data_IF_810420037358
#
_entry.id   IF_810420037358
#
_cell.length_a   1.000
_cell.length_b   1.000
_cell.length_c   1.000
_cell.angle_alpha   90.00
_cell.angle_beta   90.00
_cell.angle_gamma   90.00
#
_symmetry.space_group_name_H-M   'P 1'
#
loop_
_entity.id
_entity.type
_entity.pdbx_description
1 polymer ?
#
# COMPACT_ATOMS: atom_id res chain seq x y z
N UNK A 1 13.75 83.01 76.78
CA UNK A 1 12.63 82.53 77.68
C UNK A 1 12.21 80.60 77.70
N UNK A 2 11.92 80.69 78.79
CA UNK A 2 11.33 79.13 79.71
C UNK A 2 10.87 77.99 78.66
N UNK A 3 11.89 76.88 79.51
CA UNK A 3 11.18 75.63 79.60
C UNK A 3 9.86 75.08 78.91
N UNK A 4 10.24 73.72 78.44
CA UNK A 4 10.57 72.50 79.45
C UNK A 4 10.53 71.10 78.37
N UNK A 5 11.19 70.36 78.87
CA UNK A 5 11.52 68.96 78.97
C UNK A 5 11.22 67.71 77.71
N UNK A 6 12.26 67.35 77.76
CA UNK A 6 12.67 65.57 78.13
C UNK A 6 11.84 64.65 77.33
N UNK A 7 11.53 63.69 76.35
CA UNK A 7 11.73 62.46 76.77
C UNK A 7 12.56 61.13 76.16
N UNK A 8 13.03 60.35 76.45
CA UNK A 8 14.20 59.15 76.58
C UNK A 8 13.64 57.99 75.63
N UNK A 9 14.87 57.24 74.67
CA UNK A 9 15.25 55.67 74.95
C UNK A 9 15.22 55.71 73.21
N UNK A 10 16.29 54.56 73.26
CA UNK A 10 16.71 53.50 72.40
C UNK A 10 16.31 52.99 71.17
N UNK A 11 17.48 52.63 70.46
CA UNK A 11 18.09 51.51 70.01
C UNK A 11 17.74 51.31 69.24
N UNK A 12 19.15 50.46 68.00
CA UNK A 12 19.45 49.11 67.10
C UNK A 12 19.24 49.52 65.64
N UNK A 13 20.76 49.53 65.52
CA UNK A 13 21.35 49.00 64.09
C UNK A 13 20.18 47.61 63.58
N UNK A 14 20.59 47.95 61.91
CA UNK A 14 20.00 46.54 61.28
C UNK A 14 20.86 46.77 59.80
N UNK A 15 21.44 45.79 59.69
CA UNK A 15 22.34 45.37 58.23
C UNK A 15 21.77 45.44 57.26
N UNK A 16 21.38 45.76 55.80
CA UNK A 16 20.52 45.24 54.69
C UNK A 16 21.52 44.62 54.04
N UNK A 17 21.27 43.52 53.37
CA UNK A 17 22.24 42.55 52.57
C UNK A 17 21.57 42.99 51.15
N UNK A 18 23.17 43.05 50.32
CA UNK A 18 22.85 42.45 49.38
C UNK A 18 22.29 41.32 48.20
N UNK A 19 21.46 41.83 47.95
CA UNK A 19 20.64 40.29 46.80
C UNK A 19 21.13 40.97 45.42
N UNK A 20 22.32 39.83 44.99
CA UNK A 20 22.72 39.66 43.54
C UNK A 20 21.40 39.23 42.62
N UNK A 21 20.99 40.03 41.64
CA UNK A 21 20.12 39.05 40.44
C UNK A 21 21.37 38.56 39.93
N UNK A 22 20.90 36.99 39.19
CA UNK A 22 21.12 36.39 38.69
C UNK A 22 19.94 36.22 37.50
N UNK A 23 20.13 37.25 36.31
CA UNK A 23 18.70 37.25 34.92
C UNK A 23 19.36 36.11 34.35
N UNK A 24 18.61 35.07 34.54
CA UNK A 24 18.75 33.68 33.91
C UNK A 24 17.86 34.08 32.08
N UNK A 25 19.04 34.05 31.01
CA UNK A 25 18.76 34.11 29.73
C UNK A 25 17.52 32.62 29.73
N UNK A 26 16.41 32.79 29.66
CA UNK A 26 15.55 31.37 29.19
C UNK A 26 16.18 31.10 27.60
N UNK A 27 17.06 30.65 27.18
CA UNK A 27 17.04 30.45 25.71
C UNK A 27 15.87 29.57 24.98
N UNK A 28 14.94 30.11 24.90
CA UNK A 28 13.12 29.35 24.27
C UNK A 28 14.34 29.20 22.88
N UNK A 29 14.41 27.35 22.86
CA UNK A 29 14.31 26.75 21.26
C UNK A 29 13.24 26.61 20.81
N UNK A 30 13.46 27.29 19.44
CA UNK A 30 12.18 26.94 18.58
C UNK A 30 11.81 25.34 18.93
N UNK A 31 10.79 25.81 19.20
CA UNK A 31 9.89 24.29 18.90
C UNK A 31 10.02 23.62 17.68
N UNK A 32 10.83 22.82 17.01
CA UNK A 32 10.54 22.67 15.39
C UNK A 32 8.88 21.67 15.68
N UNK A 33 8.00 22.46 14.27
CA UNK A 33 6.72 21.61 14.18
C UNK A 33 6.70 20.89 13.74
N UNK A 34 6.46 19.58 14.81
CA UNK A 34 6.47 17.97 14.04
C UNK A 34 5.50 18.14 12.97
N UNK A 35 5.68 17.28 11.92
CA UNK A 35 4.75 16.63 10.61
C UNK A 35 3.32 16.65 11.55
N UNK A 36 2.54 17.43 10.67
CA UNK A 36 0.76 17.20 10.78
C UNK A 36 0.39 16.06 10.35
N UNK A 37 0.46 14.98 11.13
CA UNK A 37 0.20 13.68 10.55
C UNK A 37 -1.53 13.87 11.25
N UNK A 38 -2.38 13.31 10.26
CA UNK A 38 -4.11 13.50 10.90
C UNK A 38 -4.45 12.16 11.16
N UNK A 39 -3.64 12.13 12.29
CA UNK A 39 -4.39 10.84 14.04
C UNK A 39 -4.60 11.63 14.83
N UNK A 40 -5.74 10.88 15.36
CA UNK A 40 -6.62 10.63 16.99
C UNK A 40 -6.13 10.10 17.72
N UNK A 41 -5.12 9.03 17.11
CA UNK A 41 -4.54 8.19 18.26
C UNK A 41 -5.83 7.39 18.94
N UNK A 42 -6.72 7.38 17.77
CA UNK A 42 -8.07 6.85 18.45
C UNK A 42 -7.81 4.98 18.29
N UNK A 43 -7.00 4.28 17.60
CA UNK A 43 -6.41 3.27 17.90
C UNK A 43 -5.00 2.90 18.78
N UNK A 44 -4.99 3.30 19.83
CA UNK A 44 -3.94 3.75 20.77
C UNK A 44 -2.68 3.36 20.60
N UNK A 45 -1.48 2.80 21.18
CA UNK A 45 -0.39 2.49 21.25
C UNK A 45 -0.38 0.70 20.48
N UNK A 46 0.38 0.75 19.71
CA UNK A 46 0.72 -0.61 19.24
C UNK A 46 1.96 -1.11 19.92
N UNK A 47 2.56 -2.26 20.38
CA UNK A 47 3.30 -2.89 20.74
C UNK A 47 3.08 -4.44 20.28
N UNK A 48 4.37 -4.60 19.79
CA UNK A 48 4.78 -5.82 19.20
C UNK A 48 6.28 -6.41 19.79
N UNK A 49 5.74 -7.70 20.86
CA UNK A 49 7.23 -8.13 21.45
C UNK A 49 7.58 -9.35 21.29
N UNK A 50 6.31 -9.99 20.55
CA UNK A 50 6.12 -11.64 19.70
C UNK A 50 5.81 -11.77 18.10
N UNK A 51 5.92 -12.82 17.93
CA UNK A 51 5.35 -12.43 16.35
C UNK A 51 3.51 -12.33 16.00
N UNK A 52 3.45 -11.78 15.69
CA UNK A 52 1.63 -11.31 15.44
C UNK A 52 1.59 -11.34 14.33
N UNK A 53 0.14 -11.41 13.77
CA UNK A 53 -0.32 -11.64 12.30
C UNK A 53 -1.54 -10.48 13.12
N UNK A 54 -2.06 -9.38 12.49
CA UNK A 54 -3.00 -8.74 12.43
C UNK A 54 -4.33 -8.98 11.27
N UNK A 55 -5.44 -9.21 12.11
CA UNK A 55 -6.37 -9.87 10.82
C UNK A 55 -7.07 -8.43 10.42
N UNK A 56 -6.52 -8.08 8.68
CA UNK A 56 -7.51 -6.89 8.32
C UNK A 56 -8.99 -6.90 7.81
N UNK A 57 -9.35 -8.35 7.86
CA UNK A 57 -10.65 -8.70 7.73
C UNK A 57 -11.73 -7.88 8.94
N UNK A 58 -11.11 -7.58 9.86
CA UNK A 58 -11.55 -7.12 11.55
C UNK A 58 -11.91 -5.68 11.50
N UNK A 59 -11.28 -5.12 10.38
CA UNK A 59 -11.50 -3.78 10.18
C UNK A 59 -12.93 -3.05 10.15
N UNK A 60 -13.21 -1.90 10.76
CA UNK A 60 -14.30 -1.70 11.05
C UNK A 60 -14.84 -1.04 9.18
N UNK A 61 -15.73 -1.03 8.45
CA UNK A 61 -16.07 -0.12 7.39
C UNK A 61 -16.60 1.33 7.67
N UNK A 62 -15.57 2.65 7.33
CA UNK A 62 -15.92 3.78 7.80
C UNK A 62 -15.49 4.61 6.65
N UNK A 63 -15.43 6.23 6.64
CA UNK A 63 -14.56 6.79 6.56
C UNK A 63 -13.37 6.84 7.41
N UNK A 64 -12.09 7.04 6.62
CA UNK A 64 -10.42 6.71 7.12
C UNK A 64 -10.54 7.58 8.11
N UNK A 65 -11.16 8.80 8.28
CA UNK A 65 -10.70 9.78 9.53
C UNK A 65 -11.45 9.67 10.40
N UNK A 66 -12.55 9.28 10.63
CA UNK A 66 -13.48 8.80 11.86
C UNK A 66 -12.66 8.29 12.85
N UNK A 67 -13.27 8.53 14.18
CA UNK A 67 -13.07 7.91 15.73
C UNK A 67 -12.56 6.75 15.63
N UNK A 68 -12.20 5.61 15.81
CA UNK A 68 -11.85 4.58 16.19
C UNK A 68 -11.86 3.76 17.42
N UNK A 69 -11.98 4.88 18.29
CA UNK A 69 -11.61 4.40 20.04
C UNK A 69 -12.73 2.98 20.47
N UNK A 70 -13.57 2.64 20.06
CA UNK A 70 -14.74 1.79 20.36
C UNK A 70 -14.01 0.97 19.64
N UNK A 71 -13.63 0.40 18.89
CA UNK A 71 -12.89 -0.23 18.17
C UNK A 71 -11.54 -0.28 18.04
N UNK A 72 -10.56 0.10 18.55
CA UNK A 72 -9.10 0.70 18.59
C UNK A 72 -8.62 -1.19 18.58
N UNK A 73 -7.20 -0.88 17.43
CA UNK A 73 -6.89 -1.54 17.40
C UNK A 73 -6.84 -2.41 15.87
N UNK A 74 -8.15 -2.29 15.55
CA UNK A 74 -8.93 -2.53 14.25
C UNK A 74 -8.33 -2.10 12.85
N UNK A 75 -8.50 -0.85 13.42
CA UNK A 75 -8.13 -0.18 12.04
C UNK A 75 -9.47 0.32 11.26
N UNK A 76 -9.87 0.91 10.42
CA UNK A 76 -11.03 1.70 9.30
C UNK A 76 -11.12 0.80 8.06
N UNK A 77 -11.80 0.13 7.43
CA UNK A 77 -11.51 -0.14 5.89
C UNK A 77 -12.44 1.34 5.50
N UNK A 78 -11.72 2.26 4.47
CA UNK A 78 -12.66 2.91 3.66
C UNK A 78 -12.27 2.31 2.34
N UNK A 79 -13.77 2.20 1.40
CA UNK A 79 -13.79 2.22 0.23
C UNK A 79 -13.77 2.97 -0.80
N UNK A 80 -13.66 3.95 -0.45
CA UNK A 80 -13.36 4.92 -1.29
C UNK A 80 -11.97 5.44 -1.67
N UNK A 81 -10.97 5.47 -0.18
CA UNK A 81 -9.75 5.24 0.05
C UNK A 81 -9.05 3.65 -0.69
N UNK A 82 -9.93 2.56 -0.63
CA UNK A 82 -9.16 1.76 -0.65
C UNK A 82 -7.91 1.17 0.16
N UNK A 83 -8.20 1.42 1.58
CA UNK A 83 -7.41 1.34 1.84
C UNK A 83 -7.70 0.78 3.78
N UNK A 84 -6.81 0.23 4.37
CA UNK A 84 -7.48 0.01 5.87
C UNK A 84 -6.14 0.66 6.80
N UNK A 85 -6.90 1.56 7.46
CA UNK A 85 -6.17 2.50 7.99
C UNK A 85 -6.03 2.75 9.49
N UNK A 86 -5.10 2.77 10.12
CA UNK A 86 -4.87 2.80 11.33
C UNK A 86 -4.32 4.20 12.24
N UNK A 87 -4.98 4.86 13.47
CA UNK A 87 -4.60 5.94 13.94
C UNK A 87 -3.87 5.64 15.11
N UNK A 88 -2.33 5.76 15.24
CA UNK A 88 -1.83 4.87 16.21
C UNK A 88 -1.27 6.61 17.12
N UNK A 89 -1.36 6.41 18.66
CA UNK A 89 -0.43 7.44 19.51
C UNK A 89 0.95 6.93 19.44
N UNK A 90 1.36 5.67 19.24
CA UNK A 90 2.60 5.32 18.88
C UNK A 90 2.47 3.63 18.45
N UNK A 91 3.77 3.23 17.95
CA UNK A 91 3.98 2.03 17.75
C UNK A 91 5.56 1.25 18.12
N UNK A 92 5.46 0.22 18.38
CA UNK A 92 6.95 -0.23 18.84
C UNK A 92 7.01 -1.68 18.03
N UNK A 93 7.35 -2.58 17.42
CA UNK A 93 7.63 -3.56 17.19
C UNK A 93 9.35 -3.91 17.37
N UNK A 94 9.54 -4.76 19.10
CA UNK A 94 10.26 -5.08 19.34
C UNK A 94 11.60 -5.90 18.55
N UNK A 95 12.65 -5.87 18.80
CA UNK A 95 13.84 -6.74 18.22
C UNK A 95 13.38 -8.68 18.18
N UNK A 96 13.57 -8.69 17.21
CA UNK A 96 13.19 -10.63 17.49
C UNK A 96 11.37 -10.51 17.01
N UNK A 97 10.85 -9.56 17.03
CA UNK A 97 8.92 -9.97 16.77
C UNK A 97 9.17 -9.81 15.26
N UNK A 98 8.07 -10.59 14.64
CA UNK A 98 7.20 -9.90 13.21
C UNK A 98 6.04 -9.65 13.03
N UNK A 99 5.79 -8.36 13.01
CA UNK A 99 4.59 -8.18 12.16
C UNK A 99 4.23 -8.30 11.00
N UNK A 100 3.23 -9.14 10.86
CA UNK A 100 2.23 -8.98 9.90
C UNK A 100 0.69 -9.25 9.41
N UNK A 101 0.14 -9.34 8.35
CA UNK A 101 -1.33 -8.66 8.12
C UNK A 101 -1.73 -10.39 7.34
N UNK A 102 -2.85 -10.53 7.65
CA UNK A 102 -4.17 -11.21 6.57
C UNK A 102 -4.82 -10.47 5.86
N UNK A 103 -5.14 -10.65 4.48
CA UNK A 103 -5.74 -9.42 4.01
C UNK A 103 -6.90 -8.96 4.35
N UNK A 104 -7.91 -8.13 4.36
CA UNK A 104 -9.26 -7.52 4.13
C UNK A 104 -9.63 -8.10 2.98
N UNK A 105 -10.82 -8.61 2.88
CA UNK A 105 -11.79 -9.20 1.41
C UNK A 105 -11.32 -8.43 -0.03
N UNK A 106 -11.28 -6.67 0.44
CA UNK A 106 -10.93 -6.06 -0.64
C UNK A 106 -9.45 -6.29 -1.20
N UNK A 107 -8.77 -6.87 -0.40
CA UNK A 107 -6.68 -6.65 -0.28
C UNK A 107 -6.60 -5.63 -0.80
N UNK A 108 -7.24 -4.34 0.35
CA UNK A 108 -6.96 -2.93 0.56
C UNK A 108 -4.91 -2.97 0.98
N UNK A 109 -4.95 -2.26 0.81
CA UNK A 109 -3.18 -1.74 1.22
C UNK A 109 -3.75 -1.51 3.14
N UNK A 110 -2.10 -1.45 4.00
CA UNK A 110 -2.21 -0.87 5.25
C UNK A 110 -1.66 0.45 5.26
N UNK A 111 -2.20 1.06 5.93
CA UNK A 111 -1.70 2.90 6.21
C UNK A 111 -1.89 3.00 7.87
N UNK A 112 -0.63 3.39 8.08
CA UNK A 112 -0.62 3.73 9.58
C UNK A 112 -0.26 5.00 9.66
N UNK A 113 -1.28 5.93 10.22
CA UNK A 113 -1.07 7.69 10.71
C UNK A 113 -0.83 7.94 11.99
N UNK A 114 0.49 8.17 12.57
CA UNK A 114 0.97 7.96 13.82
C UNK A 114 1.51 9.17 14.48
N UNK A 115 0.73 9.69 15.10
CA UNK A 115 0.85 11.01 15.86
C UNK A 115 2.43 11.02 16.38
N UNK A 116 2.47 10.00 17.67
CA UNK A 116 4.33 10.37 17.72
C UNK A 116 5.04 9.47 16.87
N UNK A 117 5.75 8.50 17.93
CA UNK A 117 6.81 7.77 17.26
C UNK A 117 6.26 6.44 17.27
N UNK A 118 7.60 6.32 15.97
CA UNK A 118 7.57 4.57 15.17
C UNK A 118 8.71 3.98 15.54
N UNK A 119 8.68 2.95 15.97
CA UNK A 119 9.79 2.26 16.75
C UNK A 119 10.02 0.15 15.88
N UNK A 120 11.34 0.66 15.09
CA UNK A 120 10.85 -1.06 14.39
C UNK A 120 12.29 -1.32 14.49
N UNK A 121 12.48 -2.06 15.34
CA UNK A 121 13.48 -3.17 15.71
C UNK A 121 13.29 -4.48 15.19
N UNK A 122 12.46 -4.92 15.40
CA UNK A 122 11.79 -6.42 14.60
C UNK A 122 12.01 -6.17 12.97
N UNK A 123 10.51 -6.83 12.52
CA UNK A 123 10.30 -7.32 10.62
C UNK A 123 8.93 -6.52 11.00
N UNK A 124 8.58 -5.87 10.05
CA UNK A 124 7.26 -5.31 9.61
C UNK A 124 7.19 -5.90 8.19
N UNK A 125 6.54 -6.72 8.11
CA UNK A 125 5.84 -7.60 6.75
C UNK A 125 4.94 -7.32 5.94
N UNK A 126 4.67 -6.72 4.80
CA UNK A 126 3.09 -6.78 3.53
C UNK A 126 4.00 -7.98 2.46
N UNK A 127 4.57 -8.81 2.69
CA UNK A 127 4.98 -9.59 1.81
C UNK A 127 4.15 -10.41 1.33
N UNK A 128 4.12 -10.59 -0.13
CA UNK A 128 3.38 -11.70 -1.09
C UNK A 128 3.51 -13.49 -0.98
N UNK A 129 2.25 -13.91 -0.42
CA UNK A 129 2.50 -15.51 -0.55
C UNK A 129 3.54 -16.00 -1.40
N UNK A 130 4.31 -17.06 -1.48
CA UNK A 130 4.56 -17.60 -2.20
C UNK A 130 3.55 -18.38 -2.65
N UNK A 131 4.41 -19.29 -3.89
CA UNK A 131 3.08 -20.64 -4.85
C UNK A 131 2.39 -20.93 -3.92
N UNK A 132 1.11 -21.51 -4.18
CA UNK A 132 -0.09 -22.63 -3.28
C UNK A 132 -0.02 -23.73 -4.52
N UNK A 133 -0.28 -24.84 -4.03
CA UNK A 133 -0.63 -25.87 -4.82
C UNK A 133 -2.08 -25.51 -5.51
N UNK A 134 -2.04 -25.50 -7.26
CA UNK A 134 -2.78 -25.81 -7.95
C UNK A 134 -4.22 -26.92 -7.37
N UNK A 135 -5.47 -26.02 -7.35
CA UNK A 135 -6.45 -25.47 -8.06
C UNK A 135 -6.13 -23.90 -7.53
N UNK A 136 -5.35 -23.84 -5.98
CA UNK A 136 -5.19 -22.98 -5.43
C UNK A 136 -4.53 -21.26 -6.08
N UNK A 137 -4.45 -20.44 -5.91
CA UNK A 137 -4.11 -18.97 -6.11
C UNK A 137 -3.41 -18.60 -4.98
N UNK A 138 -1.74 -17.78 -4.86
CA UNK A 138 -1.18 -17.39 -4.24
C UNK A 138 -1.20 -16.02 -3.64
N UNK A 139 -2.09 -15.77 -2.63
CA UNK A 139 -2.45 -14.49 -2.35
C UNK A 139 -1.43 -13.53 -2.03
N UNK A 140 -1.48 -12.41 -2.25
CA UNK A 140 -0.89 -11.27 -2.01
C UNK A 140 -1.02 -10.69 -0.73
N UNK A 141 0.35 -10.25 -0.65
CA UNK A 141 -0.12 -9.46 0.93
C UNK A 141 -0.86 -8.20 0.66
N UNK A 142 -1.10 -7.44 1.84
CA UNK A 142 -2.21 -6.86 1.40
C UNK A 142 -1.88 -5.35 0.71
N UNK A 143 -3.18 -4.85 -0.34
CA UNK A 143 -2.96 -4.46 -1.58
C UNK A 143 -2.33 -4.62 -2.79
N UNK A 144 -1.54 -5.54 -2.40
CA UNK A 144 -0.69 -6.60 -3.65
C UNK A 144 -1.60 -7.48 -4.49
N UNK A 145 -1.27 -8.05 -5.71
CA UNK A 145 -2.57 -8.94 -6.51
C UNK A 145 -2.16 -10.53 -6.68
N UNK A 146 -2.78 -11.53 -6.83
CA UNK A 146 -2.47 -12.59 -6.78
C UNK A 146 -1.98 -13.54 -7.86
N UNK A 147 -0.71 -14.56 -7.05
CA UNK A 147 -0.36 -15.45 -8.87
C UNK A 147 -1.42 -15.96 -9.07
N UNK A 148 -1.32 -16.56 -10.37
CA UNK A 148 -1.87 -17.26 -11.74
C UNK A 148 -1.87 -18.86 -10.85
N UNK A 149 -2.89 -19.67 -11.00
CA UNK A 149 -2.56 -21.15 -11.21
C UNK A 149 -1.61 -21.70 -12.13
N UNK A 150 -1.30 -22.87 -11.64
CA UNK A 150 -1.03 -23.57 -13.06
C UNK A 150 -1.45 -24.92 -13.83
N UNK A 151 -1.28 -25.89 -13.96
CA UNK A 151 -1.66 -27.59 -14.82
C UNK A 151 -2.02 -27.85 -13.63
N UNK A 152 -3.48 -28.04 -13.26
CA UNK A 152 -4.54 -29.35 -12.47
C UNK A 152 -4.87 -30.45 -13.20
N UNK A 153 -5.29 -30.87 -13.84
CA UNK A 153 -6.08 -32.00 -14.63
C UNK A 153 -6.39 -31.31 -16.28
N UNK A 154 -6.97 -32.20 -16.69
CA UNK A 154 -7.33 -32.02 -17.98
C UNK A 154 -8.94 -31.25 -17.99
N UNK A 155 -8.64 -30.06 -18.89
CA UNK A 155 -10.06 -28.95 -19.16
C UNK A 155 -9.19 -27.90 -17.62
N UNK A 156 -8.17 -27.98 -16.91
CA UNK A 156 -7.63 -27.06 -16.05
C UNK A 156 -6.75 -26.59 -16.06
N UNK A 157 -6.22 -25.74 -16.59
CA UNK A 157 -5.11 -25.52 -17.27
C UNK A 157 -4.60 -24.27 -16.91
N UNK A 158 -3.34 -23.57 -16.45
CA UNK A 158 -2.87 -22.64 -15.74
C UNK A 158 -3.46 -21.61 -16.38
N UNK A 159 -3.44 -19.94 -15.55
CA UNK A 159 -3.42 -19.13 -15.80
C UNK A 159 -2.44 -17.94 -15.31
N UNK A 160 -2.47 -16.70 -15.96
CA UNK A 160 -1.65 -15.36 -16.30
C UNK A 160 -1.87 -14.98 -14.38
N UNK A 161 -0.72 -14.45 -13.58
CA UNK A 161 -1.06 -13.40 -12.55
C UNK A 161 -1.87 -12.45 -12.87
N UNK A 162 -2.18 -12.08 -11.64
CA UNK A 162 -2.99 -11.06 -11.13
C UNK A 162 -2.61 -9.65 -11.30
N UNK A 163 -3.12 -8.64 -10.86
CA UNK A 163 -2.76 -7.34 -11.15
C UNK A 163 -2.51 -6.83 -12.57
N UNK A 164 -1.94 -5.03 -12.22
CA UNK A 164 -1.57 -4.78 -13.21
C UNK A 164 -0.44 -4.87 -14.36
N UNK A 165 0.69 -5.81 -13.91
CA UNK A 165 1.45 -6.03 -14.01
C UNK A 165 1.55 -7.61 -13.83
N UNK A 166 0.37 -8.64 -13.63
CA UNK A 166 0.56 -9.25 -13.76
C UNK A 166 1.13 -10.42 -15.06
N UNK A 167 1.88 -11.17 -14.07
CA UNK A 167 2.83 -12.26 -16.10
C UNK A 167 1.80 -12.80 -16.13
N UNK A 168 2.16 -13.25 -17.63
CA UNK A 168 1.80 -14.29 -18.54
C UNK A 168 2.14 -15.55 -17.94
N UNK A 169 0.60 -16.87 -18.69
CA UNK A 169 0.52 -17.99 -18.49
C UNK A 169 1.69 -18.43 -19.74
N UNK A 170 2.34 -19.04 -19.45
CA UNK A 170 3.39 -19.72 -20.47
C UNK A 170 3.43 -20.66 -20.46
N UNK A 171 3.58 -21.99 -21.81
CA UNK A 171 4.45 -23.19 -21.48
C UNK A 171 5.45 -23.13 -20.94
N UNK A 172 6.36 -23.83 -20.68
CA UNK A 172 7.68 -24.33 -19.78
C UNK A 172 8.29 -23.47 -18.93
N UNK A 173 8.19 -22.05 -19.15
CA UNK A 173 8.46 -21.22 -18.42
C UNK A 173 7.52 -20.04 -18.24
N UNK A 174 6.85 -19.77 -17.18
CA UNK A 174 5.87 -18.86 -17.02
C UNK A 174 6.65 -16.91 -16.91
N UNK A 175 6.11 -16.14 -16.47
CA UNK A 175 6.26 -14.94 -16.58
C UNK A 175 6.44 -14.35 -15.04
N UNK A 176 7.17 -13.90 -14.51
CA UNK A 176 7.20 -12.84 -13.31
C UNK A 176 6.40 -11.60 -13.23
N UNK A 177 5.78 -11.45 -12.34
CA UNK A 177 4.77 -9.96 -12.05
C UNK A 177 6.16 -8.74 -12.61
N UNK A 178 5.30 -7.62 -12.41
CA UNK A 178 6.02 -6.74 -12.82
C UNK A 178 5.08 -5.62 -11.46
N UNK A 179 5.82 -4.59 -11.19
CA UNK A 179 5.61 -3.18 -10.71
C UNK A 179 6.05 -1.95 -10.99
N UNK A 180 7.38 -1.85 -9.79
CA UNK A 180 8.56 -0.89 -10.13
C UNK A 180 9.11 -0.93 -11.24
N UNK A 181 9.55 -2.35 -11.41
CA UNK A 181 10.07 -2.80 -12.57
C UNK A 181 9.65 -3.78 -13.23
N UNK A 182 9.77 -4.39 -14.32
CA UNK A 182 9.27 -5.39 -15.38
C UNK A 182 10.00 -6.63 -14.64
N UNK A 183 8.99 -7.80 -14.63
CA UNK A 183 9.57 -8.73 -14.34
C UNK A 183 10.35 -9.60 -15.65
N UNK A 184 11.11 -10.97 -15.54
CA UNK A 184 11.67 -11.66 -16.01
C UNK A 184 10.63 -12.63 -16.74
N UNK A 185 10.88 -12.93 -18.08
CA UNK A 185 10.00 -14.37 -18.67
C UNK A 185 9.33 -13.82 -20.06
N UNK A 186 8.76 -14.54 -21.00
CA UNK A 186 8.01 -14.39 -22.15
C UNK A 186 6.89 -13.75 -22.64
N UNK A 187 6.33 -13.20 -21.13
CA UNK A 187 5.23 -12.28 -20.66
C UNK A 187 4.97 -11.29 -19.98
N UNK A 188 5.72 -11.03 -19.50
CA UNK A 188 5.44 -9.96 -18.20
C UNK A 188 4.84 -9.00 -18.46
N UNK A 189 3.97 -8.53 -17.70
CA UNK A 189 2.83 -7.46 -17.63
C UNK A 189 3.64 -6.46 -17.80
N UNK A 190 3.29 -4.98 -18.11
CA UNK A 190 3.92 -3.76 -17.87
C UNK A 190 4.12 -3.13 -16.44
N UNK A 191 5.20 -2.30 -16.02
CA UNK A 191 5.70 -1.70 -14.34
C UNK A 191 4.01 -0.99 -14.71
N UNK A 192 3.84 -0.72 -13.39
CA UNK A 192 2.96 0.42 -13.30
C UNK A 192 2.92 1.40 -11.97
N UNK A 193 1.73 2.06 -11.72
CA UNK A 193 2.00 3.23 -10.46
C UNK A 193 2.91 4.06 -10.90
N UNK A 194 3.13 4.90 -9.81
CA UNK A 194 3.99 6.11 -9.99
C UNK A 194 5.00 5.84 -8.67
N UNK A 195 6.34 6.93 -8.73
CA UNK A 195 7.49 7.05 -7.50
C UNK A 195 6.10 7.54 -6.13
N UNK A 196 5.66 8.33 -5.97
CA UNK A 196 4.88 9.03 -5.16
C UNK A 196 4.32 7.89 -4.40
N UNK A 197 3.41 6.34 -4.84
CA UNK A 197 2.83 6.03 -4.04
C UNK A 197 1.18 6.70 -3.70
N UNK A 198 1.26 7.01 -4.54
CA UNK A 198 -0.55 8.06 -4.18
C UNK A 198 -1.08 7.81 -5.64
N UNK A 199 -2.31 6.66 -5.30
CA UNK A 199 -2.75 5.67 -4.29
C UNK A 199 -1.65 4.73 -4.16
N UNK A 200 -1.40 4.34 -3.07
CA UNK A 200 -0.73 3.28 -2.50
C UNK A 200 -1.15 1.84 -3.06
N UNK A 201 -0.16 1.42 -3.82
CA UNK A 201 -0.51 0.34 -4.58
C UNK A 201 0.55 -0.71 -4.80
N UNK A 202 0.15 -2.12 -4.09
CA UNK A 202 0.98 -2.90 -4.05
C UNK A 202 1.24 -3.55 -5.85
N UNK A 203 2.80 -5.00 -5.29
CA UNK A 203 2.83 -5.49 -6.83
C UNK A 203 1.93 -6.56 -7.05
N UNK A 204 2.17 -7.09 -8.31
CA UNK A 204 1.43 -7.99 -9.11
C UNK A 204 2.13 -9.23 -8.97
N UNK A 205 1.37 -10.55 -9.18
CA UNK A 205 1.50 -11.68 -9.17
C UNK A 205 1.68 -12.56 -10.32
N UNK A 206 2.86 -13.01 -10.39
CA UNK A 206 3.49 -14.04 -11.48
C UNK A 206 2.46 -14.92 -12.12
N UNK A 207 3.13 -15.46 -13.35
CA UNK A 207 1.76 -16.51 -14.41
C UNK A 207 2.39 -18.33 -13.42
N UNK A 208 1.04 -18.74 -13.89
CA UNK A 208 1.37 -20.27 -13.63
C UNK A 208 1.75 -21.13 -15.25
N UNK A 209 2.39 -21.71 -15.20
CA UNK A 209 2.62 -22.70 -15.80
C UNK A 209 1.06 -23.45 -16.43
N UNK A 210 1.23 -23.18 -17.87
CA UNK A 210 0.17 -23.93 -18.47
C UNK A 210 -0.05 -26.01 -19.07
N UNK A 211 1.41 -26.22 -18.87
CA UNK A 211 2.04 -27.69 -19.20
C UNK A 211 2.24 -28.29 -18.10
N UNK A 212 2.14 -27.40 -17.00
CA UNK A 212 3.38 -28.51 -15.32
C UNK A 212 2.62 -27.99 -14.46
N UNK A 213 2.47 -28.55 -13.52
CA UNK A 213 2.12 -28.24 -12.36
C UNK A 213 3.56 -27.31 -11.64
N UNK A 214 3.13 -25.82 -11.41
CA UNK A 214 4.38 -25.24 -11.32
C UNK A 214 3.38 -23.55 -11.36
N UNK A 215 2.99 -23.53 -10.15
CA UNK A 215 2.04 -22.33 -9.99
C UNK A 215 2.97 -20.89 -9.87
N UNK A 216 2.57 -19.82 -10.30
CA UNK A 216 3.09 -18.17 -10.24
C UNK A 216 2.82 -17.73 -8.04
N UNK A 217 3.98 -16.92 -8.04
CA UNK A 217 4.45 -16.25 -6.67
C UNK A 217 3.08 -15.08 -6.47
N UNK A 218 2.73 -14.39 -5.65
CA UNK A 218 1.77 -13.62 -5.27
C UNK A 218 2.59 -12.05 -5.31
N UNK A 219 2.25 -10.77 -5.70
CA UNK A 219 2.58 -9.74 -5.36
C UNK A 219 2.89 -9.48 -4.20
N UNK A 220 3.67 -8.28 -3.90
CA UNK A 220 4.25 -7.58 -2.51
C UNK A 220 3.11 -7.02 -2.02
N UNK A 221 2.89 -6.55 -0.85
CA UNK A 221 1.26 -5.83 -0.28
C UNK A 221 1.97 -4.23 -0.64
N UNK A 222 1.24 -3.26 0.18
CA UNK A 222 1.94 -1.83 0.09
C UNK A 222 1.06 -1.48 1.87
N UNK A 223 2.35 -0.45 1.94
CA UNK A 223 1.78 0.31 3.26
C UNK A 223 2.61 1.55 3.36
N UNK A 224 1.84 2.20 4.05
CA UNK A 224 2.22 4.17 4.30
C UNK A 224 2.80 3.68 5.53
N UNK A 225 3.53 4.44 6.32
CA UNK A 225 4.09 4.63 7.54
C UNK A 225 4.10 5.73 7.78
N UNK A 226 3.15 7.08 8.17
CA UNK A 226 3.45 8.41 8.40
C UNK A 226 3.29 8.59 10.06
N UNK A 227 4.59 9.49 10.24
CA UNK A 227 3.96 9.59 11.86
C UNK A 227 5.11 10.97 12.17
N UNK A 228 4.28 11.87 13.41
CA UNK A 228 4.31 13.13 13.46
C UNK A 228 6.05 13.25 13.82
N UNK A 229 6.49 12.32 14.70
CA UNK A 229 7.77 12.34 15.38
C UNK A 229 9.15 11.66 14.50
N UNK A 230 9.58 10.77 15.20
CA UNK A 230 10.59 9.78 14.72
C UNK A 230 10.25 8.78 13.96
N UNK A 231 10.69 8.43 12.83
CA UNK A 231 10.89 6.96 12.64
C UNK A 231 12.18 6.08 12.82
N UNK A 232 12.04 5.48 14.01
CA UNK A 232 13.55 4.76 14.27
C UNK A 232 13.53 3.16 13.53
N UNK A 233 14.03 2.68 12.54
CA UNK A 233 13.86 1.70 11.79
C UNK A 233 15.77 1.10 12.09
N UNK A 234 15.32 0.30 12.65
CA UNK A 234 16.82 -0.59 13.21
C UNK A 234 16.18 -2.05 12.75
N UNK A 235 15.45 -2.87 12.45
CA UNK A 235 15.25 -3.72 11.88
C UNK A 235 14.98 -3.98 10.34
N UNK A 236 13.72 -4.66 10.07
CA UNK A 236 13.35 -4.85 8.62
C UNK A 236 11.64 -4.36 8.23
N UNK A 237 11.51 -3.48 7.42
CA UNK A 237 10.47 -3.42 6.49
C UNK A 237 10.44 -4.24 5.17
N UNK A 238 9.41 -5.07 4.85
CA UNK A 238 9.37 -6.25 3.62
C UNK A 238 8.13 -5.80 3.35
N UNK A 239 8.13 -5.41 1.54
CA UNK A 239 6.72 -5.56 0.93
C UNK A 239 7.33 -6.81 -0.02
N UNK A 240 8.00 -7.71 -0.23
CA UNK A 240 8.74 -8.61 -1.49
C UNK A 240 7.85 -9.51 -2.01
N UNK A 241 8.04 -9.87 -3.22
CA UNK A 241 7.19 -10.71 -3.98
C UNK A 241 7.16 -12.30 -3.52
N UNK A 242 6.17 -12.96 -3.50
CA UNK A 242 6.45 -14.55 -3.16
C UNK A 242 7.05 -15.39 -4.24
N UNK A 243 7.92 -16.31 -4.31
CA UNK A 243 8.20 -17.22 -4.96
C UNK A 243 7.31 -17.97 -5.77
N UNK A 244 7.85 -18.37 -6.81
CA UNK A 244 7.32 -19.60 -7.50
C UNK A 244 7.24 -21.28 -7.25
N UNK A 245 6.97 -21.84 -7.48
CA UNK A 245 7.26 -23.10 -7.46
C UNK A 245 7.94 -23.43 -8.37
N UNK A 246 9.44 -23.95 -8.35
CA UNK A 246 10.73 -24.80 -8.87
C UNK A 246 11.18 -25.54 -8.39
N UNK A 247 10.80 -26.81 -8.62
CA UNK A 247 11.00 -28.23 -8.33
C UNK A 247 12.51 -28.38 -9.14
N UNK A 248 13.11 -27.44 -10.33
CA UNK A 248 14.40 -28.08 -10.45
C UNK A 248 14.21 -28.64 -12.23
N UNK A 249 14.65 -28.33 -13.08
CA UNK A 249 13.87 -28.48 -14.28
C UNK A 249 13.41 -27.30 -15.45
N UNK A 250 13.82 -27.81 -16.39
CA UNK A 250 12.81 -26.13 -17.74
C UNK A 250 11.26 -25.99 -17.26
N UNK A 251 10.64 -26.14 -15.81
CA UNK A 251 9.37 -25.79 -15.75
C UNK A 251 9.64 -24.91 -14.20
N UNK A 252 9.00 -23.79 -14.50
CA UNK A 252 9.14 -22.81 -13.37
C UNK A 252 8.10 -21.65 -13.98
N UNK A 253 7.31 -21.71 -12.79
CA UNK A 253 6.06 -20.68 -12.55
C UNK A 253 6.90 -19.22 -12.41
N UNK A 254 5.91 -18.29 -13.18
CA UNK A 254 6.13 -17.04 -12.71
C UNK A 254 6.49 -16.29 -10.99
N UNK A 255 7.39 -15.26 -10.23
CA UNK A 255 7.52 -15.05 -8.98
C UNK A 255 6.58 -13.96 -9.12
N UNK A 256 6.03 -13.26 -7.93
CA UNK A 256 5.35 -12.15 -7.63
C UNK A 256 6.56 -10.96 -7.64
N UNK A 257 5.97 -9.74 -7.96
CA UNK A 257 6.58 -8.62 -8.23
C UNK A 257 7.09 -8.06 -6.42
N UNK A 258 8.00 -7.13 -6.03
CA UNK A 258 8.00 -6.67 -4.66
C UNK A 258 6.73 -5.66 -5.33
N UNK A 259 6.41 -4.93 -3.75
CA UNK A 259 5.34 -4.05 -3.37
C UNK A 259 5.50 -2.59 -3.17
N UNK A 260 4.57 -1.81 -2.75
CA UNK A 260 5.15 -0.20 -2.35
C UNK A 260 5.31 -0.45 -0.99
N UNK A 261 6.32 0.50 -0.55
CA UNK A 261 6.56 1.44 0.68
C UNK A 261 7.09 2.85 0.74
N UNK A 262 5.34 3.37 1.60
CA UNK A 262 6.07 4.42 1.78
C UNK A 262 6.05 5.37 3.02
N UNK A 263 7.23 5.60 3.01
CA UNK A 263 7.53 6.23 4.87
C UNK A 263 7.32 7.68 4.88
N UNK A 264 6.87 8.30 5.87
CA UNK A 264 6.17 9.28 6.22
C UNK A 264 6.98 9.88 7.60
N UNK A 265 7.68 10.75 7.37
CA UNK A 265 8.31 10.73 9.24
C UNK A 265 8.96 12.39 9.36
N UNK A 266 8.69 12.95 10.21
CA UNK A 266 9.46 13.96 10.91
C UNK A 266 11.17 14.40 10.68
N UNK A 267 11.23 13.35 11.34
CA UNK A 267 12.70 12.97 11.33
C UNK A 267 12.96 11.15 11.15
N UNK A 268 13.66 10.99 10.13
CA UNK A 268 14.00 9.28 9.76
C UNK A 268 15.42 8.79 10.55
N UNK A 269 15.70 7.95 11.28
CA UNK A 269 16.64 7.20 11.69
C UNK A 269 17.22 6.26 11.77
N UNK A 270 18.16 5.32 12.42
CA UNK A 270 18.54 4.30 12.42
C UNK A 270 19.12 3.85 11.25
N UNK A 271 19.50 2.04 11.05
CA UNK A 271 20.06 1.66 10.34
C UNK A 271 19.77 0.19 9.90
N UNK A 272 18.15 0.47 9.32
CA UNK A 272 17.33 -1.34 9.11
C UNK A 272 17.53 -1.27 7.96
N UNK A 273 16.73 -2.30 7.41
CA UNK A 273 16.77 -2.50 6.14
C UNK A 273 14.99 -2.15 5.50
N UNK A 274 14.81 -1.38 4.29
CA UNK A 274 13.61 -1.50 3.73
C UNK A 274 13.82 -2.34 2.23
N UNK A 275 13.14 -3.10 2.14
CA UNK A 275 12.82 -3.91 0.72
C UNK A 275 11.85 -4.05 0.28
N UNK A 276 11.79 -4.15 -0.96
CA UNK A 276 10.59 -4.26 -2.08
C UNK A 276 11.01 -5.05 -3.07
N UNK A 277 11.22 -6.20 -3.18
CA UNK A 277 11.93 -7.05 -3.96
C UNK A 277 11.38 -7.96 -4.62
N UNK A 278 11.39 -8.31 -5.95
CA UNK A 278 10.51 -9.28 -6.64
C UNK A 278 11.09 -11.02 -5.91
N UNK A 279 10.05 -12.12 -5.79
CA UNK A 279 10.82 -13.23 -5.89
C UNK A 279 11.77 -13.65 -7.05
N UNK A 280 12.74 -14.41 -6.31
CA UNK A 280 13.48 -14.21 -7.02
C UNK A 280 14.06 -16.00 -7.53
N UNK A 281 13.16 -16.98 -7.53
CA UNK A 281 13.55 -18.29 -7.82
C UNK A 281 13.31 -18.26 -9.45
N UNK A 282 14.23 -18.33 -10.27
CA UNK A 282 14.28 -18.80 -11.93
C UNK A 282 14.03 -17.86 -12.64
N UNK A 283 12.40 -17.34 -12.80
CA UNK A 283 12.51 -15.82 -13.25
C UNK A 283 11.89 -14.49 -12.38
N UNK A 284 12.97 -13.88 -12.35
CA UNK A 284 12.32 -13.06 -10.83
C UNK A 284 10.86 -12.27 -11.10
N UNK A 285 10.68 -11.84 -10.29
CA UNK A 285 9.30 -10.63 -10.03
C UNK A 285 10.38 -9.75 -10.52
N UNK A 286 9.53 -8.44 -10.36
CA UNK A 286 9.86 -7.05 -11.01
C UNK A 286 9.89 -6.65 -9.71
N UNK A 287 11.13 -5.78 -9.48
CA UNK A 287 11.38 -4.38 -8.12
C UNK A 287 10.02 -3.86 -7.66
N UNK A 288 9.84 -3.77 -6.94
CA UNK A 288 8.37 -2.48 -5.78
C UNK A 288 9.13 -1.20 -5.91
N UNK A 289 8.26 -0.15 -5.09
CA UNK A 289 8.65 1.39 -5.23
C UNK A 289 8.82 1.11 -3.83
N UNK A 290 10.08 2.15 -3.56
CA UNK A 290 9.98 2.74 -2.24
C UNK A 290 9.71 4.22 -2.46
N UNK A 291 9.21 5.22 -1.10
CA UNK A 291 8.80 6.21 -1.29
C UNK A 291 9.46 6.87 0.02
N UNK A 292 9.89 7.47 0.30
CA UNK A 292 10.70 8.44 1.78
C UNK A 292 10.73 9.96 1.68
N UNK A 293 9.56 10.48 2.83
CA UNK A 293 9.64 11.93 2.51
C UNK A 293 9.87 12.25 4.37
N UNK A 294 10.87 12.72 4.36
CA UNK A 294 11.29 13.38 5.56
C UNK A 294 11.29 15.06 5.41
N UNK A 295 11.35 15.15 6.95
CA UNK A 295 11.63 17.13 7.33
C UNK A 295 13.52 16.76 7.64
N UNK A 296 13.97 15.29 8.56
CA UNK A 296 15.42 15.74 8.77
C UNK A 296 15.74 13.86 8.56
N UNK A 297 17.02 14.25 8.56
CA UNK A 297 17.39 12.69 8.28
C UNK A 297 18.49 12.20 8.75
N UNK A 298 18.61 11.48 10.30
CA UNK A 298 19.71 11.03 10.64
C UNK A 298 20.07 9.34 10.38
N UNK A 299 19.32 8.37 9.67
CA UNK A 299 19.77 7.13 9.01
C UNK A 299 20.79 6.81 7.88
N UNK A 300 20.94 5.37 8.19
CA UNK A 300 21.58 4.46 6.93
C UNK A 300 21.03 3.51 6.68
N UNK A 301 19.72 3.34 6.36
CA UNK A 301 19.03 2.52 5.99
C UNK A 301 19.94 2.28 4.63
N UNK A 302 19.76 0.31 4.92
CA UNK A 302 19.81 -0.15 3.61
C UNK A 302 18.33 -0.47 2.69
N UNK A 303 18.27 0.25 1.75
CA UNK A 303 16.95 0.53 1.12
C UNK A 303 17.38 0.02 -0.39
N UNK A 304 15.90 -1.23 -0.88
CA UNK A 304 16.21 -1.97 -2.11
C UNK A 304 14.93 -1.99 -2.61
N UNK A 305 14.12 -1.69 -3.81
CA UNK A 305 15.18 -0.67 -4.47
C UNK A 305 15.50 0.34 -4.27
N UNK A 306 16.28 1.64 -4.80
CA UNK A 306 16.57 2.66 -4.42
C UNK A 306 14.68 3.48 -4.27
N UNK A 307 14.85 4.45 -3.56
CA UNK A 307 13.86 5.09 -3.49
C UNK A 307 13.57 6.70 -3.98
N UNK A 308 12.24 6.69 -4.19
CA UNK A 308 11.63 8.17 -4.47
C UNK A 308 11.67 9.34 -3.15
N UNK A 309 12.75 10.04 -3.06
CA UNK A 309 13.01 10.94 -1.85
C UNK A 309 12.43 12.20 -2.21
N UNK A 310 11.69 12.68 -0.99
CA UNK A 310 11.34 14.13 -0.86
C UNK A 310 11.29 14.70 0.48
N UNK A 311 12.06 15.67 -0.10
CA UNK A 311 12.13 16.72 1.86
C UNK A 311 11.03 17.19 1.74
N UNK A 312 10.51 17.28 3.30
CA UNK A 312 9.40 18.12 3.80
C UNK A 312 9.81 19.43 4.37
N UNK A 313 8.96 20.47 4.27
CA UNK A 313 9.32 21.52 5.30
C UNK A 313 8.77 20.85 7.09
N UNK A 314 9.43 21.46 7.95
CA UNK A 314 8.62 22.19 9.28
C UNK A 314 7.54 21.79 9.11
N UNK A 315 6.60 21.20 9.87
CA UNK A 315 4.77 21.60 10.26
C UNK A 315 3.97 21.37 9.05
N UNK A 316 5.00 20.64 7.98
CA UNK A 316 3.99 20.51 6.59
C UNK A 316 3.35 19.52 6.38
N UNK A 317 1.79 19.36 6.66
CA UNK A 317 0.90 18.78 5.95
C UNK A 317 1.21 17.25 4.74
N UNK A 318 1.43 16.06 5.18
CA UNK A 318 1.70 15.37 3.99
C UNK A 318 0.62 14.89 3.02
N UNK A 319 0.47 15.10 1.40
CA UNK A 319 -0.34 14.29 0.81
C UNK A 319 -0.89 13.06 0.90
N UNK A 320 -1.69 12.29 1.77
CA UNK A 320 -1.77 11.20 1.95
C UNK A 320 -2.87 10.67 0.90
N UNK A 321 -3.40 10.86 0.25
CA UNK A 321 -4.16 10.74 -0.71
C UNK A 321 -4.50 11.25 -1.85
N UNK A 322 -4.69 10.81 -3.27
CA UNK A 322 -5.05 11.38 -4.30
C UNK A 322 -6.07 12.45 -3.98
N UNK A 323 -5.90 13.83 -4.81
CA UNK A 323 -6.80 15.47 -4.67
C UNK A 323 -7.91 14.68 -5.52
N UNK A 324 -8.81 15.49 -4.88
CA UNK A 324 -10.05 15.31 -5.68
C UNK A 324 -10.40 15.33 -6.79
N UNK A 325 -9.54 16.36 -7.64
CA UNK A 325 -9.56 16.42 -8.98
C UNK A 325 -8.18 15.61 -9.89
N UNK A 326 -7.57 14.60 -8.88
CA UNK A 326 -6.68 13.58 -9.65
C UNK A 326 -7.60 12.53 -11.08
N UNK A 327 -6.77 12.58 -11.92
CA UNK A 327 -7.59 11.62 -12.45
C UNK A 327 -8.09 9.91 -12.14
N UNK A 328 -9.07 9.89 -12.15
CA UNK A 328 -9.87 8.42 -11.77
C UNK A 328 -9.95 7.50 -13.03
N UNK A 329 -10.38 6.28 -12.69
CA UNK A 329 -11.10 4.84 -13.55
C UNK A 329 -10.79 4.10 -12.80
N UNK A 330 -12.42 3.84 -13.43
CA UNK A 330 -13.16 2.35 -12.85
C UNK A 330 -14.46 1.81 -13.86
N UNK A 331 -14.57 0.45 -13.67
CA UNK A 331 -15.46 0.05 -14.60
C UNK A 331 -16.56 0.02 -13.74
N UNK A 332 -17.79 0.11 -14.91
CA UNK A 332 -19.00 0.87 -14.21
C UNK A 332 -20.26 -0.35 -15.23
N UNK A 333 -19.81 -1.13 -15.86
CA UNK A 333 -20.55 -1.54 -16.39
C UNK A 333 -19.97 -2.76 -16.80
N UNK A 334 -20.48 -4.32 -16.72
CA UNK A 334 -19.69 -5.66 -17.56
C UNK A 334 -20.93 -6.66 -17.99
N UNK A 335 -21.18 -6.57 -18.98
CA UNK A 335 -22.70 -7.33 -20.04
C UNK A 335 -24.22 -6.51 -19.63
N UNK A 336 -23.64 -5.52 -19.49
CA UNK A 336 -24.95 -4.88 -19.61
C UNK A 336 -25.42 -4.64 -17.50
N UNK A 337 -24.69 -5.44 -16.63
CA UNK A 337 -25.00 -5.76 -15.50
C UNK A 337 -23.57 -4.26 -14.67
N UNK A 338 -24.48 -4.11 -13.53
CA UNK A 338 -23.43 -2.83 -13.10
C UNK A 338 -22.56 -3.37 -12.05
N UNK A 339 -21.54 -2.99 -11.98
CA UNK A 339 -20.18 -2.94 -11.32
C UNK A 339 -20.74 -2.43 -9.85
N UNK A 340 -20.42 -3.65 -8.74
CA UNK A 340 -20.29 -2.63 -7.18
C UNK A 340 -19.50 -1.66 -6.79
N UNK A 341 -20.10 -0.80 -6.08
CA UNK A 341 -19.06 0.15 -5.97
C UNK A 341 -18.00 -0.17 -5.44
N UNK A 342 -17.50 -1.13 -4.59
CA UNK A 342 -16.45 -2.25 -3.66
C UNK A 342 -16.22 -3.36 -4.47
N UNK A 343 -15.83 -3.80 -5.47
CA UNK A 343 -15.92 -4.68 -6.31
C UNK A 343 -14.36 -5.51 -5.37
N UNK A 344 -14.86 -6.88 -4.92
CA UNK A 344 -14.17 -8.03 -4.23
C UNK A 344 -13.08 -8.76 -4.88
N UNK A 345 -13.29 -8.60 -6.23
CA UNK A 345 -12.64 -9.66 -7.26
C UNK A 345 -12.29 -11.19 -6.50
N UNK A 346 -13.56 -11.66 -5.60
CA UNK A 346 -13.63 -12.96 -5.04
C UNK A 346 -13.18 -13.81 -6.37
N UNK A 347 -12.36 -15.19 -5.84
CA UNK A 347 -12.71 -16.56 -6.74
C UNK A 347 -12.56 -17.49 -6.09
N UNK A 348 -13.50 -17.53 -4.67
CA UNK A 348 -13.60 -18.72 -3.83
C UNK A 348 -15.15 -18.98 -3.86
N UNK A 349 -15.66 -19.34 -2.85
CA UNK A 349 -17.09 -20.16 -2.12
C UNK A 349 -18.26 -18.10 -2.06
N UNK A 350 -17.80 -17.08 -2.16
CA UNK A 350 -18.04 -15.96 -2.29
C UNK A 350 -18.49 -15.61 -3.90
N UNK A 351 -19.86 -15.05 -4.17
CA UNK A 351 -19.98 -14.93 -5.79
C UNK A 351 -19.03 -14.15 -6.10
N UNK A 352 -19.60 -13.96 -7.28
CA UNK A 352 -18.28 -12.73 -8.14
C UNK A 352 -19.14 -11.58 -8.15
N UNK A 353 -18.33 -10.54 -8.18
CA UNK A 353 -19.04 -9.06 -7.97
C UNK A 353 -20.06 -8.84 -9.38
N UNK A 354 -20.12 -9.40 -10.44
CA UNK A 354 -20.71 -9.49 -11.50
C UNK A 354 -21.12 -10.87 -12.25
N UNK A 355 -22.45 -11.03 -12.22
CA UNK A 355 -22.72 -12.59 -12.85
C UNK A 355 -23.41 -12.14 -14.72
N UNK A 356 -22.91 -12.54 -15.45
CA UNK A 356 -23.57 -12.39 -16.81
C UNK A 356 -23.25 -13.60 -17.80
N UNK A 357 -24.40 -13.29 -18.27
CA UNK A 357 -24.69 -14.44 -19.14
C UNK A 357 -23.65 -14.96 -20.18
N UNK A 358 -23.61 -16.26 -20.41
CA UNK A 358 -22.37 -16.95 -21.15
C UNK A 358 -22.46 -16.25 -22.90
N UNK A 359 -21.39 -15.57 -23.47
CA UNK A 359 -21.28 -15.37 -24.28
C UNK A 359 -19.59 -15.36 -24.81
N UNK A 360 -19.39 -15.56 -25.75
CA UNK A 360 -17.70 -15.47 -26.21
C UNK A 360 -17.33 -14.27 -26.56
N UNK A 361 -17.84 -13.77 -26.28
CA UNK A 361 -17.29 -11.83 -25.53
C UNK A 361 -18.48 -11.08 -25.20
N UNK A 362 -17.70 -9.95 -24.08
CA UNK A 362 -18.81 -9.37 -23.15
C UNK A 362 -18.24 -7.51 -23.43
N UNK A 363 -19.11 -6.48 -23.39
CA UNK A 363 -19.04 -5.23 -23.37
C UNK A 363 -18.61 -5.17 -22.25
N UNK A 364 -17.68 -4.16 -21.58
CA UNK A 364 -17.38 -3.74 -20.70
C UNK A 364 -17.22 -1.85 -20.76
N UNK A 365 -18.12 -1.40 -20.11
CA UNK A 365 -18.32 0.26 -19.79
C UNK A 365 -17.08 0.52 -18.75
N UNK A 366 -16.07 1.40 -19.10
CA UNK A 366 -15.10 2.04 -17.85
C UNK A 366 -15.04 4.04 -18.17
N UNK A 367 -15.74 3.98 -17.20
CA UNK A 367 -15.65 5.27 -16.51
C UNK A 367 -14.41 5.84 -16.29
N UNK A 368 -13.85 7.10 -17.18
CA UNK A 368 -12.96 8.20 -15.95
C UNK A 368 -13.26 9.51 -16.05
N UNK A 369 -12.73 10.03 -15.01
CA UNK A 369 -12.91 11.26 -14.57
C UNK A 369 -11.53 12.03 -14.41
N UNK A 370 -11.51 13.26 -14.75
CA UNK A 370 -10.71 14.25 -15.15
C UNK A 370 -9.41 13.67 -15.58
N UNK A 371 -9.88 12.83 -16.89
CA UNK A 371 -8.90 12.47 -17.87
C UNK A 371 -8.95 12.64 -18.84
N UNK A 372 -8.44 13.12 -20.05
CA UNK A 372 -8.33 14.17 -21.47
C UNK A 372 -9.20 12.91 -22.31
N UNK A 373 -9.70 13.57 -23.34
CA UNK A 373 -9.99 12.34 -24.45
C UNK A 373 -9.07 11.67 -25.58
N UNK A 374 -7.64 12.33 -25.66
CA UNK A 374 -6.54 11.69 -25.87
C UNK A 374 -6.12 10.60 -25.45
N UNK A 375 -6.16 10.10 -24.01
CA UNK A 375 -5.91 9.16 -23.51
C UNK A 375 -6.35 7.76 -23.96
N UNK A 376 -5.85 6.38 -23.97
CA UNK A 376 -5.83 5.35 -24.39
C UNK A 376 -6.48 4.38 -22.88
N UNK A 377 -7.72 4.10 -23.18
CA UNK A 377 -8.54 2.97 -22.01
C UNK A 377 -8.21 1.41 -22.40
N UNK A 378 -7.59 0.93 -21.68
CA UNK A 378 -7.57 -0.24 -21.82
C UNK A 378 -8.40 -1.41 -20.16
N UNK A 379 -9.13 -2.19 -21.06
CA UNK A 379 -9.53 -3.54 -19.98
C UNK A 379 -8.41 -4.56 -20.27
N UNK A 380 -7.70 -5.08 -18.82
CA UNK A 380 -6.97 -6.11 -19.19
C UNK A 380 -8.24 -7.44 -18.29
N UNK A 381 -8.31 -8.26 -18.72
CA UNK A 381 -9.21 -9.76 -18.35
C UNK A 381 -7.80 -10.79 -17.92
N UNK A 382 -7.97 -11.29 -16.99
CA UNK A 382 -7.43 -12.24 -16.23
C UNK A 382 -8.26 -13.62 -15.85
N UNK A 383 -8.81 -14.69 -16.94
CA UNK A 383 -9.01 -15.86 -16.50
C UNK A 383 -8.46 -16.17 -15.14
N UNK A 384 -9.70 -17.04 -14.19
CA UNK A 384 -9.05 -17.78 -13.39
C UNK A 384 -7.76 -18.78 -13.41
N UNK A 385 -8.34 -19.68 -14.55
CA UNK A 385 -7.83 -20.98 -15.57
C UNK A 385 -7.88 -20.75 -16.69
N UNK A 386 -7.29 -22.04 -17.42
CA UNK A 386 -7.11 -22.18 -19.06
C UNK A 386 -6.79 -21.22 -20.62
N UNK A 387 -6.34 -19.87 -19.55
CA UNK A 387 -5.93 -19.12 -20.20
C UNK A 387 -4.86 -18.09 -19.76
N UNK A 388 -3.97 -17.01 -20.48
CA UNK A 388 -3.30 -16.12 -19.90
C UNK A 388 -4.46 -15.10 -20.22
N UNK A 389 -3.52 -13.84 -19.35
CA UNK A 389 -4.38 -12.64 -19.47
C UNK A 389 -4.62 -11.98 -21.11
N UNK A 390 -5.59 -11.53 -21.29
CA UNK A 390 -6.26 -10.54 -22.46
C UNK A 390 -5.51 -8.78 -22.19
N UNK A 391 -5.57 -8.07 -22.76
CA UNK A 391 -5.32 -6.94 -22.60
C UNK A 391 -5.86 -6.20 -24.49
N UNK A 392 -7.08 -5.66 -24.07
CA UNK A 392 -7.81 -4.64 -24.96
C UNK A 392 -8.16 -3.21 -24.94
N UNK A 393 -8.15 -2.45 -25.66
CA UNK A 393 -7.92 -0.83 -25.69
C UNK A 393 -9.72 -0.67 -26.31
N UNK A 394 -10.04 0.22 -25.74
CA UNK A 394 -11.07 0.77 -25.97
C UNK A 394 -11.64 1.32 -27.33
N UNK A 395 -13.36 0.89 -27.77
CA UNK A 395 -13.11 1.25 -29.67
C UNK A 395 -13.54 1.89 -29.78
N UNK A 396 -14.39 3.09 -28.43
CA UNK A 396 -14.78 4.80 -28.77
C UNK A 396 -15.25 4.81 -27.52
N UNK A 397 -15.67 6.06 -27.28
CA UNK A 397 -16.08 6.97 -26.13
C UNK A 397 -16.74 7.83 -26.36
N UNK A 398 -17.30 8.05 -25.25
CA UNK A 398 -18.49 9.04 -25.18
C UNK A 398 -18.23 9.98 -23.75
N UNK A 399 -18.58 11.49 -24.26
CA UNK A 399 -18.71 12.57 -22.61
C UNK A 399 -19.45 12.33 -22.57
N UNK A 400 -19.87 12.12 -21.18
CA UNK A 400 -21.18 12.23 -20.16
C UNK A 400 -21.04 13.43 -19.46
N UNK A 401 -19.86 14.21 -19.42
CA UNK A 401 -20.05 15.33 -18.72
C UNK A 401 -18.89 16.18 -18.97
N UNK A 402 -18.78 17.83 -19.55
CA UNK A 402 -17.77 18.31 -19.45
C UNK A 402 -17.34 18.93 -17.99
N UNK A 403 -17.80 18.90 -17.05
CA UNK A 403 -17.19 19.63 -15.78
C UNK A 403 -17.79 19.40 -14.62
N UNK A 404 -17.14 18.10 -14.18
CA UNK A 404 -15.91 17.83 -14.23
C UNK A 404 -15.90 17.16 -15.31
N UNK A 405 -15.01 16.62 -16.19
CA UNK A 405 -14.40 15.82 -17.57
C UNK A 405 -15.09 14.57 -17.07
N UNK A 406 -16.20 13.84 -17.72
CA UNK A 406 -16.30 12.52 -17.37
C UNK A 406 -16.73 11.50 -19.08
N UNK A 407 -16.24 10.22 -19.01
CA UNK A 407 -15.83 9.89 -20.75
C UNK A 407 -16.37 8.42 -20.20
N UNK A 408 -17.31 8.01 -20.65
CA UNK A 408 -17.49 6.29 -21.00
C UNK A 408 -16.48 6.10 -22.03
N UNK A 409 -15.94 4.73 -21.98
CA UNK A 409 -15.51 3.63 -22.63
C UNK A 409 -15.55 2.79 -23.46
N UNK A 410 -15.94 2.18 -24.33
CA UNK A 410 -16.90 0.80 -24.68
C UNK A 410 -15.60 0.10 -24.81
N UNK A 411 -15.56 -1.25 -24.64
CA UNK A 411 -14.57 -1.87 -24.15
C UNK A 411 -15.13 -3.35 -24.67
N UNK A 412 -14.64 -4.13 -25.77
CA UNK A 412 -15.17 -5.56 -25.51
C UNK A 412 -14.26 -6.61 -25.64
N UNK A 413 -14.66 -7.23 -24.57
CA UNK A 413 -13.18 -8.66 -24.40
C UNK A 413 -13.27 -9.75 -24.19
N UNK A 414 -12.52 -10.79 -24.22
CA UNK A 414 -13.39 -12.05 -24.43
C UNK A 414 -13.97 -12.59 -23.04
N UNK A 415 -14.80 -13.33 -22.74
CA UNK A 415 -15.69 -13.81 -22.04
C UNK A 415 -15.66 -15.60 -21.73
N UNK A 416 -14.26 -16.09 -21.53
CA UNK A 416 -14.37 -17.20 -21.40
C UNK A 416 -15.15 -17.83 -20.24
N UNK A 417 -15.41 -19.02 -20.31
CA UNK A 417 -16.54 -19.99 -19.26
C UNK A 417 -15.26 -20.25 -17.92
N UNK A 418 -15.94 -19.55 -16.57
CA UNK A 418 -15.63 -19.20 -15.78
C UNK A 418 -15.94 -18.13 -14.98
N UNK A 419 -14.51 -17.56 -13.95
CA UNK A 419 -14.43 -16.39 -13.43
C UNK A 419 -13.15 -16.05 -14.06
N UNK A 420 -13.34 -14.60 -14.13
CA UNK A 420 -12.10 -13.76 -14.74
C UNK A 420 -11.89 -12.62 -13.62
N UNK A 421 -10.94 -11.71 -13.43
CA UNK A 421 -10.64 -10.63 -12.67
C UNK A 421 -10.44 -9.61 -14.47
N UNK A 422 -11.22 -8.39 -13.95
CA UNK A 422 -11.29 -7.02 -14.92
C UNK A 422 -10.26 -6.40 -14.15
N UNK A 423 -9.30 -5.00 -14.98
CA UNK A 423 -8.88 -4.18 -14.25
C UNK A 423 -9.12 -3.06 -15.65
N UNK A 424 -8.98 -1.87 -15.15
CA UNK A 424 -9.05 -0.97 -16.41
C UNK A 424 -7.58 -0.14 -16.18
N UNK A 425 -7.42 0.15 -16.96
CA UNK A 425 -5.90 1.07 -17.39
C UNK A 425 -6.13 2.28 -18.10
N UNK A 426 -5.78 3.39 -18.01
CA UNK A 426 -5.40 4.94 -18.62
C UNK A 426 -3.97 4.92 -18.46
N UNK A 427 -3.82 5.67 -20.37
CA UNK A 427 -2.64 5.87 -19.96
C UNK A 427 -2.87 7.30 -20.71
N UNK A 428 -2.37 8.77 -20.53
CA UNK A 428 -2.64 9.94 -21.00
C UNK A 428 -1.15 10.24 -21.95
N UNK A 429 -1.60 10.93 -22.63
CA UNK A 429 -0.57 11.44 -23.98
C UNK A 429 0.85 12.19 -23.45
#
# INVERSE_FOLDING_TARGET
MRTSMVCVARGRCRRFPWFSLLAGWLLAWPALAALSIPSDGSDGELFIATNTVIDLGQAVDGAWDADNSAQAGRGIYDASRWAVVFKYSAVTIASGATLSFTNHPSRAPVVWLVSGDVVIAGTLSVKGGNYVATPGLAEPGPGGFRGGMAYFTSGVAGSGGFGPGGGAATGNTSSGGSYGSVGVGGGPGPAYGNPSLIPLLGGSGGGGDIDNSQPGGAGGGAILVACGGTLTLTGTISANGGNSANPGYNAIGGNGSGGGIRLVADTLAGTGVVQAIGGTVGNPGGLGRIRIERVTNTSVLQVTPDPSVVALADGATPLLWPPDDAPRVRIVSIGGEAVPDDPRAAFGAALPDVTIAQAATTTVIVETTHVEEAAQVFVRATPRSNASYVRVQASSHEVVSADPLVIHWTVVVPAPVGYSGLQAHVIRP
#
